data_IF_177767608083
#
_entry.id   IF_177767608083
#
_cell.length_a   1.000
_cell.length_b   1.000
_cell.length_c   1.000
_cell.angle_alpha   90.00
_cell.angle_beta   90.00
_cell.angle_gamma   90.00
#
_symmetry.space_group_name_H-M   'P 1'
#
loop_
_entity.id
_entity.type
_entity.pdbx_description
1 polymer ?
#
# COMPACT_ATOMS: atom_id res chain seq x y z
N UNK A 1 16.90 42.59 -17.76
CA UNK A 1 17.76 41.19 -16.94
C UNK A 1 17.92 40.17 -17.85
N UNK A 2 18.50 39.60 -18.72
CA UNK A 2 18.53 38.51 -19.61
C UNK A 2 18.63 37.08 -19.33
N UNK A 3 17.26 36.03 -19.34
CA UNK A 3 17.54 35.32 -19.55
C UNK A 3 18.67 34.93 -20.04
N UNK A 4 19.78 34.32 -19.28
CA UNK A 4 20.63 33.69 -19.78
C UNK A 4 20.44 31.84 -19.98
N UNK A 5 19.89 31.44 -21.15
CA UNK A 5 19.55 29.96 -21.18
C UNK A 5 20.71 29.50 -21.18
N UNK A 6 20.75 28.63 -19.78
CA UNK A 6 21.81 28.00 -19.47
C UNK A 6 21.50 26.50 -20.42
N UNK A 7 23.14 26.75 -21.64
CA UNK A 7 23.15 25.89 -22.43
C UNK A 7 23.69 24.25 -21.92
N UNK A 8 22.49 23.95 -21.86
CA UNK A 8 22.54 22.58 -21.01
C UNK A 8 23.57 21.53 -22.02
N UNK A 9 24.89 20.63 -21.47
CA UNK A 9 25.03 19.18 -22.33
C UNK A 9 23.77 18.51 -21.72
N UNK A 10 23.87 17.35 -23.35
CA UNK A 10 23.09 16.71 -23.61
C UNK A 10 22.67 15.92 -22.16
N UNK A 11 22.11 15.17 -21.81
CA UNK A 11 21.40 14.97 -20.65
C UNK A 11 22.69 13.61 -20.09
N UNK A 12 23.42 13.44 -18.92
CA UNK A 12 24.70 12.04 -18.65
C UNK A 12 23.53 10.96 -18.27
N UNK A 13 22.57 11.20 -19.03
CA UNK A 13 21.97 9.49 -19.01
C UNK A 13 22.89 8.45 -19.59
N UNK A 14 22.75 6.85 -18.84
CA UNK A 14 23.36 5.98 -19.77
C UNK A 14 23.46 5.65 -21.38
N UNK A 15 23.19 7.01 -21.62
CA UNK A 15 22.77 6.75 -23.46
C UNK A 15 23.78 8.23 -24.16
N UNK A 16 24.35 9.07 -23.20
CA UNK A 16 25.31 9.97 -24.26
C UNK A 16 26.58 10.30 -22.95
N UNK A 17 27.59 11.00 -24.06
CA UNK A 17 28.63 10.60 -24.19
C UNK A 17 29.84 10.48 -22.85
N UNK A 18 30.93 9.60 -23.01
CA UNK A 18 31.87 8.67 -22.26
C UNK A 18 31.79 9.88 -21.04
N UNK A 19 31.33 10.03 -19.96
CA UNK A 19 31.47 10.56 -18.74
C UNK A 19 33.23 9.71 -18.30
N UNK A 20 33.81 10.51 -18.09
CA UNK A 20 35.15 10.42 -17.14
C UNK A 20 35.22 9.71 -16.05
N UNK A 21 36.20 9.28 -15.61
CA UNK A 21 35.62 8.21 -14.47
C UNK A 21 35.55 9.06 -13.31
N UNK A 22 35.61 10.62 -13.10
CA UNK A 22 34.91 11.39 -12.06
C UNK A 22 33.56 11.61 -11.97
N UNK A 23 33.52 12.40 -13.31
CA UNK A 23 32.07 12.48 -13.35
C UNK A 23 30.99 10.83 -12.90
N UNK A 24 31.55 9.91 -13.61
CA UNK A 24 30.34 8.70 -12.86
C UNK A 24 30.49 8.81 -11.73
N UNK A 25 31.78 8.61 -11.00
CA UNK A 25 32.10 8.43 -9.36
C UNK A 25 30.98 9.51 -8.95
N UNK A 26 30.71 10.85 -9.11
CA UNK A 26 30.30 12.27 -8.42
C UNK A 26 28.45 11.72 -8.84
N UNK A 27 28.26 11.04 -9.84
CA UNK A 27 26.68 10.55 -10.09
C UNK A 27 26.11 9.84 -9.43
N UNK A 28 27.29 8.59 -9.24
CA UNK A 28 26.77 7.68 -7.99
C UNK A 28 26.68 8.28 -6.70
N UNK A 29 27.65 8.91 -6.17
CA UNK A 29 27.68 9.68 -4.63
C UNK A 29 26.32 10.84 -4.86
N UNK A 30 25.64 11.33 -5.78
CA UNK A 30 24.33 12.15 -5.84
C UNK A 30 23.46 11.14 -5.71
N UNK A 31 23.44 10.07 -6.18
CA UNK A 31 22.19 9.01 -6.29
C UNK A 31 22.06 8.39 -4.84
N UNK A 32 23.10 8.01 -4.31
CA UNK A 32 23.63 7.92 -3.06
C UNK A 32 23.30 8.04 -1.89
N UNK A 33 23.52 9.38 -1.64
CA UNK A 33 23.48 10.47 -0.65
C UNK A 33 21.47 10.50 -0.69
N UNK A 34 21.08 10.97 -2.06
CA UNK A 34 19.68 10.97 -2.21
C UNK A 34 18.38 9.95 -1.90
N UNK A 35 19.51 8.42 -1.88
CA UNK A 35 18.54 7.28 -1.53
C UNK A 35 18.46 7.65 0.09
N UNK A 36 19.54 7.82 1.08
CA UNK A 36 19.71 7.74 1.89
C UNK A 36 18.61 8.83 2.64
N UNK A 37 18.87 10.22 1.91
CA UNK A 37 18.01 11.28 2.43
C UNK A 37 16.55 11.34 2.32
N UNK A 38 16.38 10.30 0.90
CA UNK A 38 14.79 10.33 0.69
C UNK A 38 14.06 9.14 2.06
N UNK A 39 15.24 8.18 2.23
CA UNK A 39 15.05 7.29 3.04
C UNK A 39 14.55 8.02 5.01
N UNK A 40 15.90 9.42 4.95
CA UNK A 40 15.48 9.56 6.21
C UNK A 40 14.73 10.40 6.61
N UNK A 41 14.07 11.29 5.56
CA UNK A 41 13.35 12.82 5.28
C UNK A 41 11.91 12.56 4.32
N UNK A 42 11.98 11.24 3.52
CA UNK A 42 11.08 11.08 2.89
C UNK A 42 11.22 11.67 1.42
N UNK A 43 10.18 11.42 0.64
CA UNK A 43 10.69 12.03 -0.92
C UNK A 43 10.23 13.89 -0.82
N UNK A 44 9.38 14.16 -0.29
CA UNK A 44 8.36 15.12 -0.33
C UNK A 44 9.44 16.55 0.52
N UNK A 45 10.20 16.03 1.29
CA UNK A 45 10.82 16.97 2.39
C UNK A 45 12.29 16.67 2.04
N UNK A 46 12.83 16.26 1.23
CA UNK A 46 14.29 16.27 0.54
C UNK A 46 14.30 17.09 -0.52
N UNK A 47 15.07 18.35 0.05
CA UNK A 47 15.76 19.41 -1.26
C UNK A 47 16.48 19.06 -2.05
N UNK A 48 16.82 19.78 -3.40
CA UNK A 48 17.79 19.88 -3.95
C UNK A 48 19.29 20.17 -3.00
N UNK A 49 19.26 21.25 -2.03
CA UNK A 49 20.41 21.98 -1.50
C UNK A 49 20.48 20.96 -0.26
N UNK A 50 19.85 19.76 0.06
CA UNK A 50 20.01 19.45 0.99
C UNK A 50 20.85 17.84 0.56
N UNK A 51 20.43 17.49 -0.56
CA UNK A 51 21.33 16.55 -2.25
C UNK A 51 22.81 17.43 -2.08
N UNK A 52 22.51 18.37 -2.18
CA UNK A 52 24.14 19.00 -3.08
C UNK A 52 24.99 19.17 -1.94
N UNK A 53 24.26 19.78 -0.45
CA UNK A 53 25.14 19.89 0.85
C UNK A 53 25.52 18.41 0.90
N UNK A 54 24.77 17.08 0.95
CA UNK A 54 24.96 15.84 1.76
C UNK A 54 26.14 15.52 0.74
N UNK A 55 26.18 15.26 -0.67
CA UNK A 55 27.02 15.15 -1.44
C UNK A 55 27.99 16.13 -1.64
N UNK A 56 28.40 16.87 -0.73
CA UNK A 56 29.20 17.92 -0.89
C UNK A 56 30.01 18.33 -2.39
N UNK A 57 29.16 19.07 -2.84
CA UNK A 57 29.04 19.67 -3.68
C UNK A 57 27.90 21.23 -3.88
N UNK A 58 28.57 21.87 -5.14
CA UNK A 58 27.51 23.29 -4.98
C UNK A 58 26.20 22.86 -5.91
N UNK A 59 25.39 23.82 -5.60
CA UNK A 59 24.03 23.30 -6.01
C UNK A 59 23.93 23.31 -7.46
N UNK A 60 24.81 24.39 -8.18
CA UNK A 60 25.23 24.16 -9.45
C UNK A 60 26.01 23.14 -10.11
N UNK A 61 26.56 22.90 -9.58
CA UNK A 61 27.21 21.77 -9.93
C UNK A 61 26.17 20.08 -9.96
N UNK A 62 25.62 20.00 -9.09
CA UNK A 62 24.40 18.93 -9.10
C UNK A 62 23.45 19.51 -10.15
N UNK A 63 23.35 20.66 -10.83
CA UNK A 63 22.82 20.96 -11.85
C UNK A 63 23.09 20.31 -13.10
N UNK A 64 24.31 20.18 -13.19
CA UNK A 64 25.06 19.79 -13.96
C UNK A 64 25.04 18.28 -14.30
N UNK A 65 24.37 17.43 -13.58
CA UNK A 65 24.13 16.19 -13.50
C UNK A 65 22.90 15.86 -13.74
N UNK A 66 21.80 16.50 -12.62
CA UNK A 66 20.13 16.72 -12.57
C UNK A 66 19.65 18.22 -12.68
N UNK A 67 18.58 17.25 -13.58
CA UNK A 67 17.33 18.63 -13.39
C UNK A 67 16.80 19.27 -11.70
N UNK A 68 16.73 18.00 -11.15
CA UNK A 68 16.73 18.21 -9.48
C UNK A 68 16.14 16.45 -9.07
N UNK A 69 15.51 17.06 -7.83
CA UNK A 69 15.48 15.25 -7.48
C UNK A 69 14.57 14.40 -7.83
N UNK A 70 13.51 14.65 -8.16
CA UNK A 70 12.18 14.46 -9.84
C UNK A 70 13.49 13.41 -10.86
N UNK A 71 14.49 13.69 -10.84
CA UNK A 71 14.96 13.28 -12.51
C UNK A 71 16.39 12.05 -11.09
N UNK A 72 16.26 12.50 -10.08
CA UNK A 72 17.98 10.98 -9.36
C UNK A 72 16.79 10.47 -9.05
N UNK A 73 15.74 10.64 -8.31
CA UNK A 73 14.89 9.70 -8.32
C UNK A 73 14.03 8.41 -8.84
N UNK A 74 13.61 9.36 -10.49
CA UNK A 74 13.61 8.59 -11.78
C UNK A 74 14.82 7.75 -12.14
N UNK A 75 16.20 7.56 -11.72
CA UNK A 75 17.51 6.82 -12.38
C UNK A 75 17.36 6.23 -11.04
N UNK A 76 17.31 6.03 -10.13
CA UNK A 76 17.11 4.99 -8.84
C UNK A 76 15.77 4.10 -9.04
N UNK A 77 14.75 4.51 -9.73
CA UNK A 77 13.58 3.84 -9.95
C UNK A 77 14.00 2.85 -11.11
N UNK A 78 14.51 3.34 -12.25
CA UNK A 78 15.47 2.60 -13.07
C UNK A 78 16.05 1.31 -12.56
N UNK A 79 17.03 1.70 -11.78
CA UNK A 79 17.93 0.86 -11.60
C UNK A 79 17.25 -0.66 -10.44
N UNK A 80 15.73 -0.01 -9.53
CA UNK A 80 15.25 -1.10 -8.83
C UNK A 80 14.44 -1.84 -10.03
N UNK A 81 13.87 -1.02 -10.70
CA UNK A 81 13.17 -1.59 -11.99
C UNK A 81 13.33 -2.72 -12.32
N UNK A 82 14.84 -2.39 -13.07
CA UNK A 82 15.98 -3.05 -13.95
C UNK A 82 15.93 -4.49 -13.05
N UNK A 83 15.92 -4.56 -11.48
CA UNK A 83 15.96 -5.68 -11.02
C UNK A 83 14.61 -6.26 -11.39
N UNK A 84 13.61 -5.84 -10.83
CA UNK A 84 12.47 -6.38 -10.59
C UNK A 84 11.94 -6.99 -12.06
N UNK A 85 12.57 -6.38 -13.25
CA UNK A 85 12.00 -6.80 -14.40
C UNK A 85 12.86 -8.14 -14.66
N UNK A 86 13.83 -8.30 -14.79
CA UNK A 86 14.96 -9.96 -14.23
C UNK A 86 14.18 -10.88 -13.40
N UNK A 87 13.61 -10.64 -12.66
CA UNK A 87 13.06 -11.51 -11.99
C UNK A 87 11.97 -12.18 -12.82
N UNK A 88 10.87 -11.10 -13.38
CA UNK A 88 10.02 -11.55 -14.04
C UNK A 88 10.16 -11.85 -15.21
N UNK A 89 10.98 -11.84 -16.23
CA UNK A 89 11.80 -12.43 -17.55
C UNK A 89 11.89 -13.72 -17.05
N UNK A 90 12.63 -14.21 -15.72
CA UNK A 90 13.53 -15.59 -15.50
C UNK A 90 12.58 -16.40 -14.76
N UNK A 91 10.95 -15.99 -14.33
CA UNK A 91 10.22 -16.93 -13.79
C UNK A 91 9.26 -17.77 -15.17
N UNK A 92 9.64 -19.20 -14.33
CA UNK A 92 9.17 -20.60 -15.59
C UNK A 92 7.74 -20.32 -15.44
N UNK A 93 7.52 -21.29 -16.46
CA UNK A 93 5.58 -21.78 -16.32
C UNK A 93 5.20 -21.83 -14.99
N UNK A 94 3.52 -21.26 -14.82
CA UNK A 94 3.07 -21.39 -13.97
C UNK A 94 2.28 -22.53 -14.06
N UNK A 95 1.78 -23.17 -12.80
CA UNK A 95 0.36 -24.15 -12.87
C UNK A 95 -0.02 -24.95 -11.86
N UNK A 96 -0.92 -25.84 -11.60
CA UNK A 96 -1.60 -26.60 -10.63
C UNK A 96 -0.75 -28.09 -10.48
N UNK A 97 0.63 -28.00 -10.39
CA UNK A 97 1.64 -28.76 -10.54
C UNK A 97 3.07 -28.32 -10.00
N UNK A 98 3.91 -29.17 -9.34
CA UNK A 98 5.13 -28.88 -8.42
C UNK A 98 5.86 -27.95 -8.81
N UNK A 99 5.98 -28.17 -10.29
CA UNK A 99 7.09 -27.12 -11.16
C UNK A 99 6.57 -25.69 -10.96
N UNK A 100 5.05 -25.64 -11.14
CA UNK A 100 4.52 -24.13 -11.01
C UNK A 100 4.34 -23.80 -10.09
N UNK A 101 4.24 -24.38 -8.82
CA UNK A 101 4.22 -24.00 -7.65
C UNK A 101 5.56 -23.52 -7.12
N UNK A 102 6.23 -24.50 -7.57
CA UNK A 102 7.89 -24.09 -7.08
C UNK A 102 8.03 -22.94 -7.94
N UNK A 103 7.99 -22.48 -9.16
CA UNK A 103 8.27 -21.32 -9.52
C UNK A 103 7.79 -19.95 -9.54
N UNK A 104 6.38 -20.22 -8.94
CA UNK A 104 5.51 -18.76 -7.69
C UNK A 104 6.43 -18.75 -7.09
N UNK A 105 6.79 -19.82 -5.92
CA UNK A 105 7.18 -19.72 -4.20
C UNK A 105 9.02 -18.55 -4.69
N UNK A 106 9.74 -19.25 -5.71
CA UNK A 106 10.69 -18.67 -6.59
C UNK A 106 10.59 -17.11 -6.55
N UNK A 107 9.53 -17.13 -7.40
CA UNK A 107 9.29 -15.37 -7.85
C UNK A 107 9.10 -14.62 -6.53
N UNK A 108 8.23 -15.20 -5.84
CA UNK A 108 8.17 -14.64 -4.50
C UNK A 108 9.45 -13.97 -3.52
N UNK A 109 10.13 -15.23 -3.39
CA UNK A 109 11.62 -15.10 -2.75
C UNK A 109 12.47 -14.11 -3.40
N UNK A 110 12.34 -14.43 -4.75
CA UNK A 110 13.25 -12.93 -5.60
C UNK A 110 12.88 -11.46 -5.29
N UNK A 111 11.14 -11.47 -5.40
CA UNK A 111 10.70 -10.33 -5.31
C UNK A 111 10.90 -9.88 -3.93
N UNK A 112 10.96 -10.42 -2.85
CA UNK A 112 10.71 -10.38 -1.39
C UNK A 112 12.26 -9.74 -1.12
N UNK A 113 13.64 -10.61 -1.75
CA UNK A 113 14.77 -10.02 -1.97
C UNK A 113 15.24 -8.90 -2.62
N UNK A 114 14.88 -8.24 -3.86
CA UNK A 114 14.88 -7.09 -4.21
C UNK A 114 13.87 -6.05 -3.54
N UNK A 115 12.85 -6.16 -2.52
CA UNK A 115 12.20 -5.44 -2.04
C UNK A 115 12.95 -5.26 -0.65
N UNK A 116 13.54 -6.26 -0.17
CA UNK A 116 14.49 -5.73 1.02
C UNK A 116 16.03 -4.87 0.31
N UNK A 117 16.60 -5.06 -0.98
CA UNK A 117 17.94 -4.48 -1.17
C UNK A 117 17.35 -3.23 -1.24
N UNK A 118 15.89 -3.11 -1.80
CA UNK A 118 15.57 -1.47 -2.49
C UNK A 118 14.48 -1.00 -1.85
N UNK A 119 14.31 -1.11 -0.69
CA UNK A 119 13.39 -1.23 0.55
C UNK A 119 12.76 0.77 0.87
N UNK A 120 13.87 1.51 0.60
CA UNK A 120 13.81 2.95 0.90
C UNK A 120 12.89 3.19 -0.61
N UNK A 121 12.97 2.78 -1.73
CA UNK A 121 12.51 2.79 -3.46
C UNK A 121 11.03 2.71 -3.17
N UNK A 122 10.95 1.41 -2.69
CA UNK A 122 9.52 0.67 -2.38
C UNK A 122 8.51 1.47 -1.80
N UNK A 123 9.32 2.18 -0.16
CA UNK A 123 8.41 3.12 0.38
C UNK A 123 8.00 4.19 0.19
N UNK A 124 8.96 4.96 -0.74
CA UNK A 124 8.82 6.32 -1.25
C UNK A 124 7.70 5.79 -2.19
N UNK A 125 7.99 4.87 -2.77
CA UNK A 125 7.09 4.72 -4.21
C UNK A 125 5.82 4.90 -3.61
N UNK A 126 5.31 4.25 -2.61
CA UNK A 126 3.75 4.05 -2.60
C UNK A 126 3.39 5.55 -2.11
N UNK A 127 4.06 6.29 -0.97
CA UNK A 127 4.14 7.63 -0.88
C UNK A 127 3.77 8.51 -2.02
N UNK A 128 4.32 8.47 -2.70
CA UNK A 128 4.36 9.05 -4.19
C UNK A 128 3.63 8.64 -5.42
N UNK A 129 2.82 7.01 -5.22
CA UNK A 129 1.62 6.81 -6.11
C UNK A 129 0.45 7.73 -5.60
N UNK A 130 0.50 8.01 -4.52
CA UNK A 130 -0.95 8.33 -3.52
C UNK A 130 -0.77 10.18 -3.63
N UNK A 131 0.18 10.48 -4.41
CA UNK A 131 0.01 12.15 -4.43
C UNK A 131 0.61 12.31 -6.28
N UNK A 132 -0.24 13.54 -6.17
CA UNK A 132 0.29 13.78 -7.67
C UNK A 132 1.42 14.56 -8.01
N UNK A 133 2.14 14.16 -8.48
CA UNK A 133 3.88 14.58 -8.33
C UNK A 133 3.95 14.03 -10.00
N UNK A 134 5.00 14.99 -10.41
CA UNK A 134 5.79 14.86 -11.64
C UNK A 134 6.54 13.11 -12.30
N UNK A 135 6.24 12.61 -10.89
CA UNK A 135 7.41 10.98 -11.28
C UNK A 135 6.21 10.15 -11.30
N UNK A 136 4.66 10.39 -10.46
CA UNK A 136 3.52 9.54 -10.94
C UNK A 136 3.53 8.56 -12.19
N UNK A 137 3.22 8.85 -13.27
CA UNK A 137 3.15 8.53 -14.45
C UNK A 137 4.00 7.67 -14.97
N UNK A 138 5.64 8.00 -14.24
CA UNK A 138 7.02 7.13 -14.69
C UNK A 138 6.79 5.75 -13.65
N UNK A 139 6.29 6.28 -12.17
CA UNK A 139 5.78 5.02 -11.96
C UNK A 139 4.83 3.85 -12.31
N UNK A 140 3.34 4.45 -12.39
CA UNK A 140 2.95 3.82 -13.54
C UNK A 140 2.49 2.93 -14.39
N UNK A 141 3.54 3.57 -15.58
CA UNK A 141 3.63 3.24 -16.68
C UNK A 141 4.90 1.89 -16.38
N UNK A 142 5.66 2.24 -15.39
CA UNK A 142 6.41 1.02 -14.67
C UNK A 142 5.46 -0.35 -14.10
N UNK A 143 4.73 -0.14 -13.93
CA UNK A 143 3.64 -1.16 -12.83
C UNK A 143 2.95 -1.86 -14.17
N UNK A 144 2.73 -1.33 -15.08
CA UNK A 144 1.88 -1.36 -16.05
C UNK A 144 2.60 -2.07 -17.15
N UNK A 145 3.73 -2.02 -17.60
CA UNK A 145 4.73 -3.28 -18.07
C UNK A 145 5.07 -4.13 -17.41
N UNK A 146 5.25 -3.75 -15.67
CA UNK A 146 5.81 -5.06 -15.00
C UNK A 146 4.16 -6.36 -15.20
N UNK A 147 3.13 -5.82 -14.56
CA UNK A 147 1.52 -6.42 -14.69
C UNK A 147 2.31 -7.01 -16.19
N UNK A 148 2.03 -6.53 -17.35
CA UNK A 148 1.80 -6.82 -18.62
C UNK A 148 2.87 -8.27 -18.69
N UNK A 149 3.92 -8.19 -18.34
CA UNK A 149 4.74 -9.34 -18.70
C UNK A 149 4.47 -10.27 -17.73
N UNK A 150 4.17 -10.11 -16.24
CA UNK A 150 4.13 -11.44 -15.74
C UNK A 150 2.07 -11.78 -16.26
N UNK A 151 0.95 -10.94 -16.86
CA UNK A 151 0.30 -11.42 -17.35
C UNK A 151 0.15 -12.42 -18.85
N UNK A 152 1.27 -12.00 -19.48
CA UNK A 152 1.72 -13.16 -20.39
C UNK A 152 2.08 -14.41 -19.85
N UNK A 153 3.01 -14.22 -18.99
CA UNK A 153 3.57 -15.45 -17.97
C UNK A 153 2.04 -16.57 -17.90
N UNK A 154 0.85 -16.09 -16.76
CA UNK A 154 -0.32 -16.26 -16.95
C UNK A 154 -0.93 -17.01 -17.72
N UNK A 155 -1.69 -16.34 -18.81
CA UNK A 155 -2.00 -16.52 -19.92
C UNK A 155 -1.57 -17.56 -20.28
N UNK A 156 0.09 -17.89 -20.71
CA UNK A 156 0.51 -18.97 -21.06
C UNK A 156 0.66 -20.42 -20.16
N UNK A 157 0.50 -20.20 -18.97
CA UNK A 157 -0.24 -20.99 -17.84
C UNK A 157 -1.37 -21.46 -17.83
N UNK A 158 -2.41 -21.51 -18.37
CA UNK A 158 -3.75 -21.47 -18.75
C UNK A 158 -4.60 -21.53 -17.36
N UNK A 159 -4.60 -20.13 -16.99
CA UNK A 159 -5.30 -19.28 -15.47
C UNK A 159 -6.75 -19.47 -16.13
N UNK A 160 -7.75 -19.68 -15.54
CA UNK A 160 -8.82 -20.13 -15.38
C UNK A 160 -9.82 -19.22 -14.75
N UNK A 161 -10.90 -18.78 -15.12
CA UNK A 161 -11.66 -17.85 -14.82
C UNK A 161 -11.37 -16.72 -13.91
N UNK A 162 -10.28 -15.81 -14.62
CA UNK A 162 -9.43 -14.26 -13.86
C UNK A 162 -8.98 -14.28 -15.40
N UNK A 163 -9.09 -12.79 -15.71
CA UNK A 163 -8.53 -11.92 -16.73
C UNK A 163 -6.83 -12.03 -16.35
N UNK A 164 -5.88 -12.49 -17.69
CA UNK A 164 -4.19 -12.12 -16.70
C UNK A 164 -4.32 -10.87 -16.11
N UNK A 165 -3.94 -9.79 -16.71
CA UNK A 165 -4.04 -8.72 -15.95
C UNK A 165 -4.17 -8.40 -14.72
N UNK A 166 -5.74 -8.77 -14.77
CA UNK A 166 -6.20 -8.05 -13.51
C UNK A 166 -5.65 -9.65 -13.12
N UNK A 167 -5.21 -10.71 -12.85
CA UNK A 167 -4.35 -11.69 -11.76
C UNK A 167 -3.08 -11.04 -11.75
N UNK A 168 -2.43 -10.38 -12.88
CA UNK A 168 -1.23 -9.82 -12.64
C UNK A 168 -0.75 -8.59 -11.34
N UNK A 169 -1.90 -8.10 -11.94
CA UNK A 169 -1.90 -6.71 -11.37
C UNK A 169 -2.47 -7.16 -9.31
N UNK A 170 -3.69 -8.00 -9.45
CA UNK A 170 -3.93 -8.51 -7.91
C UNK A 170 -2.40 -9.16 -7.02
N UNK A 171 -1.64 -9.84 -8.01
CA UNK A 171 -0.50 -10.57 -7.82
C UNK A 171 0.86 -9.22 -7.43
N UNK A 172 0.23 -8.53 -7.48
CA UNK A 172 2.04 -7.81 -7.61
C UNK A 172 1.14 -6.57 -6.34
N UNK A 173 0.44 -6.08 -6.53
CA UNK A 173 -0.35 -5.43 -5.61
C UNK A 173 -0.53 -5.95 -3.90
N UNK A 174 -0.46 -6.93 -4.10
CA UNK A 174 -0.50 -8.24 -2.77
C UNK A 174 1.00 -8.47 -2.01
N UNK A 175 2.08 -8.67 -3.24
CA UNK A 175 3.36 -8.89 -2.81
C UNK A 175 3.82 -7.80 -2.43
N UNK A 176 3.69 -6.97 -2.70
CA UNK A 176 5.11 -5.60 -2.70
C UNK A 176 3.92 -5.11 -1.02
N UNK A 177 2.61 -4.98 -0.93
CA UNK A 177 2.01 -4.51 -0.06
C UNK A 177 2.43 -5.83 1.28
N UNK A 178 2.61 -6.89 1.17
CA UNK A 178 2.97 -7.60 1.88
C UNK A 178 4.40 -7.88 2.68
N UNK A 179 5.46 -7.42 1.91
CA UNK A 179 6.77 -7.24 1.89
C UNK A 179 6.71 -6.03 2.31
N UNK A 180 6.05 -4.68 2.40
CA UNK A 180 6.20 -3.75 2.54
C UNK A 180 5.33 -3.66 4.45
N UNK A 181 4.35 -4.38 4.87
CA UNK A 181 4.08 -4.95 6.42
C UNK A 181 5.26 -5.09 6.96
N UNK A 182 6.12 -6.18 6.60
CA UNK A 182 7.71 -7.07 6.64
C UNK A 182 8.21 -6.15 7.26
N UNK A 183 9.04 -5.37 6.12
CA UNK A 183 9.61 -4.17 6.31
C UNK A 183 9.34 -3.08 7.09
N UNK A 184 7.99 -2.98 7.50
CA UNK A 184 8.04 -1.69 8.40
C UNK A 184 7.07 -2.31 9.94
N UNK A 185 7.51 -3.17 10.16
CA UNK A 185 7.11 -4.15 11.35
C UNK A 185 6.09 -4.10 11.43
N UNK A 186 4.78 -4.26 11.11
CA UNK A 186 3.02 -4.79 10.86
C UNK A 186 3.17 -5.55 10.83
N UNK A 187 3.95 -6.85 10.14
CA UNK A 187 3.75 -8.04 10.24
C UNK A 187 3.89 -8.56 11.69
N UNK A 188 3.43 -8.23 13.00
CA UNK A 188 3.62 -8.79 14.33
C UNK A 188 4.42 -10.05 14.57
N UNK A 189 6.15 -9.59 14.20
CA UNK A 189 7.30 -11.06 14.42
C UNK A 189 7.12 -11.47 13.74
N UNK A 190 6.41 -11.64 12.27
CA UNK A 190 6.11 -12.41 11.34
C UNK A 190 7.05 -12.04 10.38
N UNK A 191 8.56 -13.58 9.91
CA UNK A 191 9.44 -13.05 9.24
C UNK A 191 9.39 -12.83 7.20
N UNK A 192 9.45 -12.55 6.94
CA UNK A 192 9.74 -12.45 5.33
C UNK A 192 9.26 -13.90 4.18
N UNK A 193 10.02 -15.29 5.43
CA UNK A 193 9.51 -16.62 4.77
C UNK A 193 8.18 -16.81 4.92
N UNK A 194 8.07 -16.74 6.39
CA UNK A 194 6.31 -16.62 6.54
C UNK A 194 5.28 -16.36 5.89
N UNK A 195 5.80 -15.16 5.20
CA UNK A 195 5.06 -13.99 4.16
C UNK A 195 4.87 -14.72 2.59
N UNK A 196 6.48 -15.11 2.48
CA UNK A 196 6.42 -15.72 1.33
C UNK A 196 6.17 -17.43 1.38
N UNK A 197 5.98 -17.70 2.66
CA UNK A 197 5.26 -19.60 2.51
C UNK A 197 3.64 -19.25 2.26
N UNK A 198 2.73 -18.16 3.05
CA UNK A 198 1.42 -18.17 2.76
C UNK A 198 0.61 -17.47 1.66
N UNK A 199 2.06 -16.85 1.25
CA UNK A 199 1.28 -16.06 -0.36
C UNK A 199 1.93 -17.02 -1.26
N UNK A 200 2.54 -17.79 -1.40
CA UNK A 200 2.52 -18.67 -2.43
C UNK A 200 1.50 -19.78 -1.95
N UNK A 201 0.35 -20.66 -1.31
CA UNK A 201 -0.22 -20.92 -1.38
C UNK A 201 -1.59 -20.12 -1.62
N UNK A 202 -1.54 -19.09 -1.12
CA UNK A 202 -2.73 -18.19 -1.30
C UNK A 202 -2.95 -18.00 -2.62
N UNK A 203 -1.57 -17.51 -3.12
CA UNK A 203 -1.85 -16.77 -5.23
C UNK A 203 -1.81 -18.55 -5.82
N UNK A 204 -1.44 -19.96 -5.30
CA UNK A 204 -1.45 -20.74 -6.09
C UNK A 204 -3.46 -21.09 -6.03
N UNK A 205 -3.46 -21.10 -5.11
CA UNK A 205 -5.69 -21.30 -4.88
C UNK A 205 -6.12 -20.32 -5.89
N UNK A 206 -5.73 -18.80 -5.85
CA UNK A 206 -6.39 -18.08 -6.58
C UNK A 206 -6.20 -18.28 -8.24
N UNK A 207 -4.95 -18.06 -8.48
CA UNK A 207 -4.59 -18.19 -9.91
C UNK A 207 -5.13 -20.14 -10.60
N UNK A 208 -4.79 -20.93 -9.87
CA UNK A 208 -5.15 -22.62 -9.95
C UNK A 208 -5.96 -22.91 -8.64
N UNK A 209 -7.51 -22.65 -8.77
CA UNK A 209 -7.94 -23.63 -8.20
C UNK A 209 -7.99 -24.81 -7.27
N UNK A 210 -7.84 -25.34 -8.82
CA UNK A 210 -8.21 -27.27 -8.81
C UNK A 210 -6.84 -27.69 -8.39
N UNK A 211 -5.92 -26.80 -7.90
CA UNK A 211 -4.12 -26.98 -7.50
C UNK A 211 -4.27 -28.55 -6.91
N UNK A 212 -3.85 -29.59 -6.83
CA UNK A 212 -3.93 -30.84 -5.79
C UNK A 212 -3.14 -30.48 -4.50
N UNK A 213 -3.76 -30.75 -3.26
CA UNK A 213 -3.23 -30.79 -2.29
C UNK A 213 -2.11 -31.35 -2.02
N UNK A 214 -1.24 -32.37 -2.38
CA UNK A 214 -0.23 -32.82 -2.75
C UNK A 214 0.86 -31.75 -2.77
N UNK A 215 0.77 -30.67 -4.11
CA UNK A 215 1.39 -29.58 -4.77
C UNK A 215 1.99 -28.58 -3.53
N UNK A 216 0.36 -28.03 -3.03
CA UNK A 216 0.78 -27.32 -1.75
C UNK A 216 1.62 -27.81 -0.75
N UNK A 217 2.28 -29.12 -0.37
CA UNK A 217 2.48 -29.47 0.24
C UNK A 217 4.04 -30.13 -0.27
N UNK A 218 4.55 -30.06 -1.23
CA UNK A 218 5.51 -29.98 -2.15
C UNK A 218 6.90 -29.46 -1.50
N UNK A 219 6.75 -28.35 -0.75
CA UNK A 219 8.08 -27.66 -0.55
C UNK A 219 8.31 -27.50 0.93
N UNK A 220 7.27 -27.80 2.03
CA UNK A 220 7.76 -27.62 3.29
C UNK A 220 7.38 -26.86 4.17
N UNK A 221 6.20 -25.81 3.22
CA UNK A 221 6.04 -24.68 3.84
C UNK A 221 5.66 -24.65 4.99
N UNK A 222 5.97 -23.60 5.77
CA UNK A 222 5.85 -23.06 7.37
C UNK A 222 4.23 -23.52 7.23
N UNK A 223 3.73 -23.64 8.20
CA UNK A 223 2.11 -24.04 8.90
C UNK A 223 2.22 -23.80 10.62
N UNK A 224 1.11 -22.68 10.62
CA UNK A 224 0.27 -22.34 11.75
C UNK A 224 0.14 -23.88 12.49
N UNK A 225 0.91 -24.28 14.03
CA UNK A 225 0.20 -25.44 14.18
C UNK A 225 -0.83 -25.22 15.74
N UNK A 226 -1.05 -24.03 15.82
CA UNK A 226 -2.24 -23.53 16.78
C UNK A 226 -2.49 -22.00 16.10
N UNK A 227 -3.10 -22.11 15.16
CA UNK A 227 -3.56 -20.76 14.59
C UNK A 227 -4.45 -20.06 15.13
N UNK A 228 -5.07 -20.33 16.01
CA UNK A 228 -6.11 -19.39 17.36
C UNK A 228 -4.99 -19.10 18.15
N UNK A 229 -4.23 -19.68 19.09
CA UNK A 229 -3.21 -19.29 19.80
C UNK A 229 -2.46 -18.06 18.89
N UNK A 230 -1.75 -18.56 17.77
CA UNK A 230 -1.28 -17.59 16.86
C UNK A 230 -1.70 -15.99 16.94
N UNK A 231 -3.06 -16.25 16.62
CA UNK A 231 -4.01 -14.94 16.47
C UNK A 231 -4.08 -14.38 17.68
N UNK A 232 -4.13 -14.93 19.18
CA UNK A 232 -4.43 -14.52 20.44
C UNK A 232 -2.90 -14.00 21.36
N UNK A 233 -1.74 -14.75 20.50
CA UNK A 233 -0.87 -14.11 20.44
C UNK A 233 -0.26 -12.32 19.90
N UNK A 234 -0.86 -11.91 19.37
CA UNK A 234 -0.68 -10.31 18.75
C UNK A 234 -1.17 -9.65 20.00
N UNK A 235 -0.28 -8.58 19.80
CA UNK A 235 -0.08 -7.90 20.94
C UNK A 235 -0.98 -6.99 20.51
N UNK A 236 -2.36 -5.87 21.30
CA UNK A 236 -3.16 -5.13 21.37
C UNK A 236 -2.32 -3.54 21.40
N UNK A 237 -2.29 -2.72 21.16
CA UNK A 237 -1.24 -1.62 21.27
C UNK A 237 -3.07 -1.02 22.60
N UNK A 238 -2.36 0.08 23.45
CA UNK A 238 -3.48 0.14 23.99
C UNK A 238 -4.56 1.48 22.76
N UNK A 239 -6.31 1.50 23.63
CA UNK A 239 -6.76 2.14 23.40
C UNK A 239 -6.44 3.51 23.39
N UNK A 240 -6.43 4.45 22.30
CA UNK A 240 -6.35 5.85 22.21
C UNK A 240 -7.47 6.60 23.53
N UNK A 241 -6.53 7.38 23.76
CA UNK A 241 -7.72 8.87 24.39
C UNK A 241 -8.55 9.90 23.52
N UNK A 242 -9.36 9.30 23.65
CA UNK A 242 -10.28 10.07 22.18
C UNK A 242 -11.45 11.48 22.95
N UNK A 243 -11.41 11.66 24.15
CA UNK A 243 -12.31 12.28 24.98
C UNK A 243 -12.15 13.54 23.92
N UNK A 244 -13.28 14.24 23.62
CA UNK A 244 -13.90 15.42 23.40
C UNK A 244 -13.14 15.48 21.74
N UNK A 245 -12.35 14.57 21.66
CA UNK A 245 -11.93 14.84 20.19
C UNK A 245 -13.00 14.69 18.73
N UNK A 246 -14.04 13.67 19.28
CA UNK A 246 -15.16 13.15 18.61
C UNK A 246 -16.11 14.09 17.43
N UNK A 247 -16.35 14.15 16.15
CA UNK A 247 -17.32 15.14 15.68
C UNK A 247 -18.93 14.99 16.97
N UNK A 248 -19.27 13.74 17.32
CA UNK A 248 -20.11 13.51 17.70
C UNK A 248 -20.70 14.51 18.88
N UNK A 249 -19.01 14.55 19.87
CA UNK A 249 -19.38 15.22 21.28
C UNK A 249 -19.04 16.42 20.69
N UNK A 250 -18.19 16.90 20.28
CA UNK A 250 -18.11 18.55 19.56
C UNK A 250 -18.98 18.82 19.42
N UNK A 251 -20.47 18.23 18.75
CA UNK A 251 -21.34 18.82 18.37
C UNK A 251 -22.84 18.43 19.20
N UNK A 252 -22.68 18.02 20.09
CA UNK A 252 -23.69 17.02 20.99
C UNK A 252 -24.25 18.53 22.23
N UNK A 253 -23.97 19.67 21.81
CA UNK A 253 -24.80 20.96 22.54
C UNK A 253 -25.15 21.78 21.49
N UNK A 254 -24.74 21.28 20.20
CA UNK A 254 -24.75 22.82 19.00
C UNK A 254 -25.95 22.49 18.36
N UNK A 255 -26.38 23.80 17.85
CA UNK A 255 -27.36 23.92 17.13
C UNK A 255 -27.47 23.06 15.74
N UNK A 256 -28.43 22.23 15.27
CA UNK A 256 -28.53 21.58 14.16
C UNK A 256 -27.56 21.98 12.72
N UNK A 257 -27.91 23.09 13.03
CA UNK A 257 -26.81 24.32 11.78
C UNK A 257 -25.55 24.17 11.75
N UNK A 258 -24.91 24.44 13.48
CA UNK A 258 -23.70 24.28 13.37
C UNK A 258 -23.38 22.69 13.33
N UNK A 259 -24.21 21.54 13.67
CA UNK A 259 -23.57 20.12 13.19
C UNK A 259 -23.25 20.35 12.33
N UNK A 260 -24.27 20.46 11.21
CA UNK A 260 -24.14 20.47 9.70
C UNK A 260 -23.04 21.04 9.39
N UNK A 261 -22.75 22.46 9.49
CA UNK A 261 -21.46 22.95 9.71
C UNK A 261 -20.27 22.34 9.74
N UNK A 262 -19.62 21.32 11.11
CA UNK A 262 -19.01 20.09 11.78
C UNK A 262 -18.78 19.57 10.57
N UNK A 263 -20.30 18.60 10.08
CA UNK A 263 -19.58 17.26 9.23
C UNK A 263 -19.59 17.95 7.87
N UNK A 264 -19.78 19.04 6.82
CA UNK A 264 -19.68 19.47 6.47
C UNK A 264 -17.74 19.72 6.07
N UNK A 265 -17.23 20.51 7.11
CA UNK A 265 -15.75 20.43 7.47
C UNK A 265 -15.18 19.80 7.73
N UNK A 266 -15.65 18.42 8.14
CA UNK A 266 -15.07 17.65 7.95
C UNK A 266 -14.95 16.57 7.19
N UNK A 267 -15.84 16.49 6.54
CA UNK A 267 -16.37 15.36 5.21
C UNK A 267 -15.31 16.26 4.07
N UNK A 268 -15.20 17.48 3.78
CA UNK A 268 -14.39 18.44 3.23
C UNK A 268 -12.84 18.05 3.35
N UNK A 269 -12.28 18.23 4.61
CA UNK A 269 -10.97 17.60 5.53
C UNK A 269 -10.63 16.18 4.68
N UNK A 270 -11.39 15.41 4.72
CA UNK A 270 -11.09 14.09 4.35
C UNK A 270 -10.88 14.00 2.96
N UNK A 271 -11.91 14.13 2.15
CA UNK A 271 -11.84 14.77 0.91
C UNK A 271 -10.60 15.23 0.27
N UNK A 272 -10.48 16.47 0.73
CA UNK A 272 -9.12 17.07 0.59
C UNK A 272 -7.56 15.97 1.02
N UNK A 273 -7.31 15.69 2.46
CA UNK A 273 -6.58 14.59 2.62
C UNK A 273 -6.56 13.19 1.35
N UNK A 274 -7.68 12.52 1.11
CA UNK A 274 -7.48 11.77 0.28
C UNK A 274 -6.99 12.45 -1.28
N UNK A 275 -7.56 13.38 -1.78
CA UNK A 275 -6.83 14.19 -3.23
C UNK A 275 -5.59 14.44 -3.09
N UNK A 276 -5.01 14.98 -1.91
CA UNK A 276 -3.84 15.80 -1.83
C UNK A 276 -2.49 15.12 -1.36
N UNK A 277 -3.37 14.34 -0.19
CA UNK A 277 -2.18 13.55 0.82
C UNK A 277 -2.35 14.75 2.24
N UNK A 278 -2.18 14.67 3.40
CA UNK A 278 -2.69 15.49 4.66
C UNK A 278 -1.45 16.59 4.61
N UNK A 279 -0.12 16.37 4.39
CA UNK A 279 0.95 17.12 4.22
C UNK A 279 0.40 18.43 3.60
N UNK A 280 0.21 17.95 2.15
CA UNK A 280 -0.05 18.95 0.63
C UNK A 280 -1.55 19.84 1.54
N UNK A 281 -1.98 19.29 2.01
CA UNK A 281 -3.74 19.72 2.48
C UNK A 281 -3.26 20.93 3.21
N UNK A 282 -4.57 21.87 3.06
CA UNK A 282 -4.40 23.64 3.74
C UNK A 282 -5.72 23.48 4.28
N UNK A 283 -5.68 24.34 5.41
CA UNK A 283 -7.33 25.14 5.78
C UNK A 283 -7.69 25.61 4.71
N UNK A 284 -7.30 26.66 3.95
CA UNK A 284 -7.71 26.93 3.09
C UNK A 284 -8.18 26.48 1.90
N UNK A 285 -7.59 25.04 1.29
CA UNK A 285 -8.11 24.09 0.47
C UNK A 285 -9.70 23.36 1.22
N UNK A 286 -9.18 23.47 2.61
CA UNK A 286 -11.04 22.28 3.25
C UNK A 286 -12.13 23.58 3.60
N UNK A 287 -11.79 24.98 3.45
CA UNK A 287 -12.65 26.13 3.62
C UNK A 287 -13.36 26.27 2.27
N UNK A 288 -12.52 26.25 1.25
CA UNK A 288 -12.80 26.38 -0.42
C UNK A 288 -13.55 24.88 -0.62
N UNK A 289 -13.43 23.65 -0.18
CA UNK A 289 -13.88 22.46 -0.80
C UNK A 289 -15.54 22.53 0.22
N UNK A 290 -15.26 23.06 1.70
CA UNK A 290 -16.60 22.95 2.15
C UNK A 290 -17.38 24.61 2.45
N UNK A 291 -17.16 25.58 0.97
CA UNK A 291 -18.01 26.32 0.91
C UNK A 291 -18.35 27.39 1.78
N UNK A 292 -17.73 27.10 2.67
CA UNK A 292 -17.42 28.32 4.17
C UNK A 292 -16.40 29.56 4.37
N UNK A 293 -16.72 30.33 5.09
CA UNK A 293 -15.64 31.25 5.38
C UNK A 293 -14.28 30.97 6.25
N UNK A 294 -13.37 30.99 6.11
CA UNK A 294 -12.23 30.65 6.96
C UNK A 294 -12.24 30.51 8.43
N UNK A 295 -13.11 31.97 9.37
CA UNK A 295 -13.23 31.68 10.44
C UNK A 295 -14.43 31.27 10.79
N UNK A 296 -14.96 30.57 9.98
CA UNK A 296 -16.10 29.52 10.17
C UNK A 296 -15.33 27.90 11.05
N UNK A 297 -14.12 27.90 10.43
CA UNK A 297 -12.81 26.75 10.76
C UNK A 297 -12.91 26.68 12.32
N UNK A 298 -11.90 27.97 12.32
CA UNK A 298 -11.30 28.39 13.74
C UNK A 298 -12.20 28.57 14.60
N UNK A 299 -13.86 28.45 14.15
CA UNK A 299 -14.70 28.53 15.52
C UNK A 299 -15.09 26.72 16.23
N UNK A 300 -14.54 25.85 14.92
CA UNK A 300 -14.77 24.49 15.38
C UNK A 300 -13.60 23.75 15.39
N UNK A 301 -12.62 23.77 15.07
CA UNK A 301 -11.36 23.55 15.00
C UNK A 301 -10.07 24.25 14.91
N UNK A 302 -9.25 23.83 16.01
CA UNK A 302 -7.64 25.07 16.61
C UNK A 302 -7.28 24.97 14.95
N UNK A 303 -7.34 23.85 14.14
CA UNK A 303 -5.93 23.53 13.24
C UNK A 303 -6.56 22.18 12.41
N UNK A 304 -5.43 22.48 11.18
CA UNK A 304 -5.77 20.69 10.31
C UNK A 304 -5.56 19.41 11.25
N UNK A 305 -4.58 19.53 12.36
CA UNK A 305 -4.47 18.17 13.03
C UNK A 305 -5.66 17.95 13.80
N UNK A 306 -5.80 19.02 14.52
CA UNK A 306 -7.37 19.19 15.20
C UNK A 306 -8.71 18.27 14.64
N UNK A 307 -8.66 18.62 13.38
CA UNK A 307 -9.79 18.30 12.32
C UNK A 307 -9.14 16.84 12.25
N UNK A 308 -7.90 16.50 11.45
CA UNK A 308 -7.82 14.80 11.10
C UNK A 308 -7.43 13.53 11.98
N UNK A 309 -7.83 14.27 14.09
CA UNK A 309 -7.89 14.07 15.29
C UNK A 309 -9.60 13.43 14.97
N UNK A 310 -10.36 14.65 14.62
CA UNK A 310 -11.49 14.16 14.91
C UNK A 310 -12.31 13.72 13.76
N UNK A 311 -11.57 13.44 12.81
CA UNK A 311 -12.22 12.64 11.78
C UNK A 311 -11.88 10.97 12.05
N UNK A 312 -10.23 11.08 12.58
CA UNK A 312 -9.47 10.15 13.17
C UNK A 312 -10.29 8.73 14.18
N UNK A 313 -10.76 9.88 15.25
CA UNK A 313 -11.80 9.21 16.22
C UNK A 313 -13.12 8.54 15.52
N UNK A 314 -13.74 9.47 14.28
CA UNK A 314 -14.93 8.18 13.84
C UNK A 314 -14.05 7.54 12.94
N UNK A 315 -13.01 7.18 12.12
CA UNK A 315 -12.63 6.07 11.40
C UNK A 315 -12.34 4.96 12.44
N UNK A 316 -11.72 5.87 13.38
CA UNK A 316 -11.21 4.34 14.45
C UNK A 316 -12.62 3.92 14.68
N UNK A 317 -14.28 4.84 15.55
CA UNK A 317 -15.13 3.53 16.06
C UNK A 317 -15.61 3.20 14.98
N UNK A 318 -15.86 3.69 13.77
CA UNK A 318 -16.16 2.29 12.28
C UNK A 318 -15.22 1.48 12.05
N UNK A 319 -13.61 1.77 12.42
CA UNK A 319 -12.81 0.61 12.00
C UNK A 319 -13.08 -0.80 13.09
N UNK A 320 -13.54 -0.41 14.73
CA UNK A 320 -13.63 -1.27 16.00
C UNK A 320 -14.88 -2.40 15.25
N UNK A 321 -16.12 -1.49 14.76
CA UNK A 321 -17.29 -1.69 14.60
C UNK A 321 -16.97 -2.71 13.04
N UNK A 322 -16.24 -2.50 12.34
CA UNK A 322 -16.03 -3.67 10.98
C UNK A 322 -15.14 -4.91 11.26
N UNK A 323 -14.28 -4.86 12.41
CA UNK A 323 -13.41 -5.25 12.88
C UNK A 323 -14.45 -6.53 13.96
N UNK A 324 -15.41 -6.29 14.56
CA UNK A 324 -16.34 -7.11 15.01
C UNK A 324 -17.33 -7.88 14.07
N UNK A 325 -17.02 -6.47 13.09
CA UNK A 325 -18.67 -7.75 12.23
C UNK A 325 -17.90 -8.76 11.18
N UNK A 326 -16.42 -8.51 11.13
CA UNK A 326 -15.90 -9.72 9.91
C UNK A 326 -14.97 -10.73 11.12
N UNK A 327 -15.35 -10.98 12.15
CA UNK A 327 -14.88 -11.76 12.64
C UNK A 327 -16.34 -12.50 13.36
N UNK A 328 -17.63 -12.17 12.99
CA UNK A 328 -18.68 -13.23 12.88
C UNK A 328 -18.80 -13.55 11.51
N UNK A 329 -18.26 -13.41 10.61
CA UNK A 329 -19.04 -13.64 9.28
C UNK A 329 -17.98 -15.50 8.62
N UNK A 330 -19.32 -16.31 8.67
CA UNK A 330 -19.01 -17.23 8.03
C UNK A 330 -18.77 -17.17 6.40
N UNK A 331 -17.80 -16.86 5.53
CA UNK A 331 -17.64 -16.70 4.43
C UNK A 331 -17.79 -18.12 3.56
N UNK A 332 -18.72 -18.77 3.71
CA UNK A 332 -18.46 -19.88 3.02
C UNK A 332 -19.95 -20.16 2.89
N UNK A 333 -21.12 -20.13 4.60
CA UNK A 333 -22.03 -19.90 4.73
C UNK A 333 -23.10 -19.00 4.35
N UNK A 334 -22.42 -17.71 4.56
CA UNK A 334 -23.03 -16.45 4.26
C UNK A 334 -22.00 -15.71 3.27
N UNK A 335 -22.36 -15.77 1.82
CA UNK A 335 -21.30 -15.14 1.10
C UNK A 335 -22.05 -13.68 0.62
N UNK A 336 -23.67 -13.25 1.04
CA UNK A 336 -23.93 -12.40 0.80
C UNK A 336 -23.53 -10.87 2.37
N UNK A 337 -23.45 -11.37 3.37
CA UNK A 337 -23.01 -10.84 4.20
C UNK A 337 -21.54 -10.47 3.84
N UNK A 338 -20.75 -11.35 3.85
CA UNK A 338 -19.56 -11.20 3.22
C UNK A 338 -19.40 -10.09 2.37
N UNK A 339 -20.05 -10.05 0.93
CA UNK A 339 -20.05 -9.10 0.22
C UNK A 339 -20.51 -7.57 0.27
N UNK A 340 -21.81 -7.68 1.20
CA UNK A 340 -21.91 -6.23 1.48
C UNK A 340 -20.96 -5.75 2.84
N UNK A 341 -20.17 -6.61 3.95
CA UNK A 341 -19.06 -6.09 4.41
C UNK A 341 -18.11 -5.33 3.31
N UNK A 342 -17.55 -6.27 2.56
CA UNK A 342 -16.64 -5.47 1.38
C UNK A 342 -16.82 -4.37 0.19
N UNK A 343 -18.12 -4.17 0.54
CA UNK A 343 -18.91 -3.40 -0.38
C UNK A 343 -18.69 -2.03 0.42
N UNK A 344 -19.11 -1.90 1.79
CA UNK A 344 -19.10 -1.20 2.75
C UNK A 344 -17.95 -0.90 3.34
N UNK A 345 -16.78 -1.85 3.22
CA UNK A 345 -15.41 -1.96 3.86
C UNK A 345 -15.00 -0.58 2.82
N UNK A 346 -14.89 -1.19 1.03
CA UNK A 346 -13.85 -0.82 0.68
C UNK A 346 -14.81 1.14 0.09
N UNK A 347 -15.94 0.92 0.43
CA UNK A 347 -16.49 2.63 0.37
C UNK A 347 -15.76 3.31 1.61
N UNK A 348 -15.52 2.68 2.69
CA UNK A 348 -14.96 3.47 3.69
C UNK A 348 -13.87 3.52 3.62
N UNK A 349 -13.27 2.75 3.36
CA UNK A 349 -11.55 2.48 3.07
C UNK A 349 -11.01 4.08 1.90
N UNK A 350 -12.21 3.90 0.72
CA UNK A 350 -12.08 5.04 0.03
C UNK A 350 -12.33 6.30 0.30
N UNK A 351 -13.25 6.69 1.05
CA UNK A 351 -13.53 7.90 2.15
C UNK A 351 -12.29 8.58 2.42
N UNK A 352 -11.95 7.49 3.45
CA UNK A 352 -10.92 8.05 4.78
C UNK A 352 -9.49 7.51 3.95
N UNK A 353 -9.06 7.28 3.70
CA UNK A 353 -7.70 6.69 2.59
C UNK A 353 -6.91 7.78 3.06
N UNK A 354 -6.99 9.08 2.88
CA UNK A 354 -5.41 10.41 3.15
C UNK A 354 -5.78 10.32 4.77
N UNK A 355 -7.22 10.16 5.50
CA UNK A 355 -6.77 9.89 7.12
C UNK A 355 -5.62 8.64 7.20
N UNK A 356 -6.30 7.75 6.57
CA UNK A 356 -5.40 6.60 7.19
C UNK A 356 -4.19 6.18 6.92
N UNK A 357 -3.69 6.75 5.55
CA UNK A 357 -2.34 6.90 4.91
C UNK A 357 -1.08 8.25 6.20
N UNK A 358 -2.34 9.18 6.61
CA UNK A 358 -1.72 10.12 7.42
C UNK A 358 -0.66 9.28 8.83
N UNK A 359 -1.49 8.18 9.49
CA UNK A 359 -1.03 7.70 10.23
C UNK A 359 0.32 6.31 9.25
N UNK A 360 -0.28 5.49 8.03
CA UNK A 360 0.03 4.65 7.80
C UNK A 360 1.31 4.71 7.21
N UNK A 361 1.51 6.25 6.95
CA UNK A 361 2.86 6.66 6.14
C UNK A 361 4.05 7.31 7.07
N UNK A 362 3.36 7.37 8.51
CA UNK A 362 4.23 8.10 9.37
C UNK A 362 4.64 9.49 9.08
N UNK A 363 3.60 10.44 8.65
CA UNK A 363 3.15 11.78 8.39
C UNK A 363 3.13 12.91 9.69
N UNK A 364 2.29 12.16 10.43
CA UNK A 364 2.31 12.79 11.84
C UNK A 364 2.81 12.05 12.60
N UNK A 365 3.53 12.90 13.92
CA UNK A 365 4.12 12.42 15.44
C UNK A 365 2.96 12.55 16.41
N UNK A 366 1.76 12.50 15.82
CA UNK A 366 0.77 12.99 17.13
C UNK A 366 0.12 12.22 17.87
N UNK A 367 0.88 11.48 19.03
CA UNK A 367 0.42 10.05 19.78
C UNK A 367 -1.04 9.76 19.51
N UNK A 368 -2.26 10.76 19.42
CA UNK A 368 -3.43 10.06 19.26
C UNK A 368 -3.39 9.74 18.41
N UNK A 369 -3.15 9.81 16.78
CA UNK A 369 -3.51 9.74 15.62
C UNK A 369 -2.92 8.80 15.19
N UNK A 370 -1.55 8.33 15.76
CA UNK A 370 -0.78 7.23 15.90
C UNK A 370 -2.10 6.02 16.74
N UNK A 371 -2.09 6.45 17.71
CA UNK A 371 -2.76 5.24 18.89
C UNK A 371 -3.88 4.90 17.89
N UNK A 372 -4.80 5.70 17.76
CA UNK A 372 -6.18 5.57 16.75
C UNK A 372 -5.71 4.68 15.81
N UNK A 373 -4.36 4.49 14.76
CA UNK A 373 -3.91 4.30 13.48
C UNK A 373 -3.57 2.71 14.41
N UNK A 374 -2.83 2.86 15.20
CA UNK A 374 -2.09 1.24 15.69
C UNK A 374 -3.33 0.16 16.27
N UNK A 375 -4.09 0.78 17.08
CA UNK A 375 -4.84 -0.10 17.80
C UNK A 375 -5.95 -0.32 16.87
N UNK A 376 -6.59 0.99 16.24
CA UNK A 376 -7.47 0.36 15.28
C UNK A 376 -7.34 -0.60 14.15
N UNK A 377 -5.95 -0.50 13.50
CA UNK A 377 -5.87 -1.24 13.05
C UNK A 377 -5.41 -2.99 13.32
N UNK A 378 -4.80 -3.38 14.03
CA UNK A 378 -4.72 -4.52 15.14
C UNK A 378 -5.72 -5.00 15.39
N UNK A 379 -7.06 -4.18 15.70
CA UNK A 379 -8.36 -5.40 16.06
C UNK A 379 -8.72 -5.50 14.98
N UNK A 380 -8.65 -4.72 13.49
CA UNK A 380 -9.40 -5.11 12.41
C UNK A 380 -8.26 -6.32 11.67
N UNK A 381 -6.95 -6.33 11.64
CA UNK A 381 -6.14 -7.55 11.64
C UNK A 381 -6.47 -9.07 12.24
N UNK A 382 -6.93 -8.65 13.94
CA UNK A 382 -7.64 -9.66 14.48
C UNK A 382 -9.04 -10.28 14.15
N UNK A 383 -9.30 -9.47 13.77
CA UNK A 383 -11.27 -9.40 13.70
C UNK A 383 -11.14 -10.21 12.38
N UNK A 384 -10.36 -10.31 11.27
CA UNK A 384 -9.95 -10.55 9.53
C UNK A 384 -9.29 -11.89 10.30
N UNK A 385 -7.81 -12.05 11.03
CA UNK A 385 -7.73 -13.65 11.39
C UNK A 385 -8.72 -14.48 12.14
N UNK A 386 -9.07 -13.85 12.99
CA UNK A 386 -10.93 -15.16 13.04
C UNK A 386 -11.64 -15.34 12.42
N UNK A 387 -11.89 -14.58 11.51
CA UNK A 387 -13.17 -15.08 10.42
C UNK A 387 -12.08 -16.23 9.83
N UNK A 388 -10.59 -15.77 9.44
CA UNK A 388 -10.26 -16.94 8.17
C UNK A 388 -9.84 -18.12 9.25
N UNK A 389 -9.91 -17.99 10.65
CA UNK A 389 -9.56 -19.79 10.99
C UNK A 389 -10.21 -20.09 12.05
N UNK A 390 -11.90 -19.79 11.57
CA UNK A 390 -13.09 -20.88 11.60
C UNK A 390 -13.14 -21.68 10.75
N UNK A 391 -12.98 -21.56 9.70
CA UNK A 391 -12.57 -22.98 8.39
C UNK A 391 -11.29 -22.81 7.71
N UNK A 392 -10.25 -23.39 8.55
CA UNK A 392 -8.92 -23.59 7.88
C UNK A 392 -8.74 -23.98 6.92
N UNK A 393 -8.11 -23.73 5.81
CA UNK A 393 -7.83 -24.95 4.84
C UNK A 393 -6.93 -25.72 5.42
N UNK A 394 -7.01 -26.94 4.65
CA UNK A 394 -5.91 -28.20 4.58
C UNK A 394 -4.83 -28.22 4.21
N UNK A 395 -4.10 -26.73 4.47
CA UNK A 395 -2.99 -26.13 3.34
C UNK A 395 -1.99 -25.99 4.01
N UNK A 396 -0.85 -25.79 4.62
CA UNK A 396 -0.19 -24.56 4.77
C UNK A 396 -0.37 -23.08 4.87
N UNK A 397 -0.44 -22.35 6.29
CA UNK A 397 -0.58 -21.33 6.59
C UNK A 397 -0.07 -20.63 7.42
N UNK A 398 -0.20 -19.39 7.87
CA UNK A 398 0.16 -18.21 9.05
C UNK A 398 -1.23 -18.02 9.31
N UNK A 399 -2.02 -17.49 10.11
CA UNK A 399 -3.25 -16.76 10.06
C UNK A 399 -3.07 -15.03 10.37
N UNK A 400 -1.86 -15.07 10.76
CA UNK A 400 -1.93 -13.56 11.22
C UNK A 400 -1.50 -12.94 9.85
N UNK A 401 -0.68 -13.88 8.89
CA UNK A 401 -0.24 -13.30 7.50
C UNK A 401 -1.20 -13.20 6.47
N UNK A 402 -2.14 -14.16 6.71
CA UNK A 402 -3.90 -14.45 5.96
C UNK A 402 -4.23 -13.12 6.47
N UNK A 403 -4.84 -12.55 7.61
CA UNK A 403 -5.31 -11.45 7.55
C UNK A 403 -4.32 -10.32 7.17
N UNK A 404 -2.78 -9.93 6.73
CA UNK A 404 -2.63 -8.90 6.12
C UNK A 404 -2.99 -9.29 4.75
N UNK A 405 -2.94 -10.23 4.26
CA UNK A 405 -3.12 -10.49 2.65
C UNK A 405 -5.03 -10.33 2.61
N UNK A 406 -5.68 -10.69 3.71
CA UNK A 406 -7.15 -10.12 3.33
C UNK A 406 -6.94 -8.37 3.35
N UNK A 407 -6.27 -8.01 3.95
CA UNK A 407 -6.01 -6.25 4.00
C UNK A 407 -5.59 -5.90 2.74
N UNK A 408 -4.35 -6.50 2.64
CA UNK A 408 -4.61 -6.31 1.11
C UNK A 408 -5.16 -6.18 0.35
N UNK A 409 -5.72 -7.14 0.16
CA UNK A 409 -6.92 -6.98 -0.87
C UNK A 409 -8.03 -5.99 -1.17
N UNK A 410 -8.30 -6.05 -0.05
CA UNK A 410 -9.31 -5.06 0.19
C UNK A 410 -8.91 -3.17 0.12
N UNK A 411 -7.62 -2.75 0.89
CA UNK A 411 -7.01 -2.12 0.67
C UNK A 411 -6.38 -1.71 -0.78
N UNK A 412 -5.54 -2.58 -1.19
CA UNK A 412 -4.95 -1.91 -2.42
C UNK A 412 -5.43 -2.79 -3.95
N UNK A 413 -5.70 -3.69 -3.60
CA UNK A 413 -6.62 -4.03 -5.41
C UNK A 413 -7.66 -3.04 -5.68
N UNK A 414 -8.68 -2.44 -4.62
CA UNK A 414 -9.47 -1.79 -5.81
C UNK A 414 -8.68 -0.82 -6.06
N UNK A 415 -7.53 0.11 -5.57
CA UNK A 415 -6.56 1.02 -5.94
C UNK A 415 -6.07 0.87 -7.30
N UNK A 416 -5.46 -0.13 -7.31
CA UNK A 416 -4.48 -0.82 -8.22
C UNK A 416 -5.89 -0.97 -9.66
N UNK A 417 -6.51 -1.58 -9.50
CA UNK A 417 -7.69 -1.95 -10.41
C UNK A 417 -7.89 -0.24 -11.54
N UNK A 418 -7.78 0.87 -10.44
CA UNK A 418 -8.31 1.85 -11.12
C UNK A 418 -6.95 2.47 -12.61
N UNK A 419 -5.84 2.17 -12.02
CA UNK A 419 -4.58 1.95 -13.27
C UNK A 419 -4.70 0.90 -14.30
N UNK A 420 -5.38 0.38 -14.17
CA UNK A 420 -5.41 -0.55 -15.42
C UNK A 420 -6.12 -0.17 -16.81
N UNK A 421 -5.50 -0.73 -17.90
CA UNK A 421 -6.19 -0.17 -19.18
C UNK A 421 -7.74 0.07 -19.13
N UNK A 422 -7.95 -0.99 -18.75
CA UNK A 422 -10.02 -1.26 -18.90
C UNK A 422 -10.28 -1.38 -17.41
N UNK A 423 -10.58 0.05 -16.56
CA UNK A 423 -11.19 0.05 -15.38
C UNK A 423 -12.02 -1.14 -14.98
N UNK A 424 -11.76 -1.72 -14.13
CA UNK A 424 -12.68 -2.22 -13.40
C UNK A 424 -14.01 -1.45 -12.72
N UNK A 425 -15.50 -1.67 -12.61
CA UNK A 425 -16.61 -0.80 -11.93
C UNK A 425 -16.42 -1.19 -10.42
N UNK A 426 -16.79 -0.40 -9.38
CA UNK A 426 -17.10 -0.89 -8.16
C UNK A 426 -17.17 -2.32 -8.10
N UNK A 427 -18.56 -2.88 -8.85
CA UNK A 427 -18.89 -4.20 -8.43
C UNK A 427 -18.22 -5.05 -9.03
N UNK A 428 -17.57 -5.10 -10.11
CA UNK A 428 -16.40 -5.94 -10.83
C UNK A 428 -14.86 -5.99 -9.53
N UNK A 429 -14.68 -5.09 -8.79
CA UNK A 429 -13.62 -5.41 -7.92
C UNK A 429 -14.44 -5.82 -6.94
N UNK A 430 -15.45 -5.79 -6.06
CA UNK A 430 -16.14 -6.77 -5.19
C UNK A 430 -16.19 -8.26 -5.73
N UNK A 431 -16.87 -8.67 -7.00
CA UNK A 431 -16.53 -9.91 -7.22
C UNK A 431 -14.73 -10.63 -7.19
N UNK A 432 -13.69 -9.18 -7.85
CA UNK A 432 -12.64 -9.86 -7.71
C UNK A 432 -12.43 -9.83 -6.26
N UNK A 433 -12.60 -9.76 -5.47
CA UNK A 433 -12.07 -9.83 -4.04
C UNK A 433 -12.97 -10.89 -3.63
N UNK A 434 -14.19 -10.67 -4.02
CA UNK A 434 -14.73 -12.14 -3.42
C UNK A 434 -14.23 -13.77 -4.24
N UNK A 435 -13.86 -13.52 -4.85
CA UNK A 435 -13.04 -14.67 -6.20
C UNK A 435 -11.84 -15.12 -5.19
N UNK A 436 -10.65 -13.99 -5.16
CA UNK A 436 -9.83 -14.00 -4.34
C UNK A 436 -10.21 -14.57 -2.75
N UNK A 437 -10.51 -14.59 -1.78
CA UNK A 437 -11.20 -14.68 -0.69
C UNK A 437 -11.32 -15.91 -0.86
N UNK A 438 -12.47 -16.49 -1.55
CA UNK A 438 -12.96 -17.92 -1.80
C UNK A 438 -12.50 -18.82 -2.08
N UNK A 439 -11.25 -18.47 -2.89
CA UNK A 439 -10.03 -19.36 -3.96
C UNK A 439 -8.93 -19.43 -3.11
N UNK A 440 -8.50 -18.61 -2.25
CA UNK A 440 -7.59 -18.45 -1.67
C UNK A 440 -7.35 -18.85 -0.26
N UNK A 441 -8.56 -18.54 0.27
CA UNK A 441 -9.04 -19.01 1.91
C UNK A 441 -9.83 -19.96 1.80
N UNK A 442 -10.19 -20.46 0.91
CA UNK A 442 -11.66 -21.52 1.55
C UNK A 442 -11.61 -22.64 0.31
N UNK A 443 -10.67 -22.15 -0.84
CA UNK A 443 -11.11 -23.43 -1.75
C UNK A 443 -10.81 -24.96 -0.97
N UNK A 444 -11.73 -25.44 -1.35
CA UNK A 444 -12.20 -26.96 -1.27
C UNK A 444 -10.71 -27.78 -1.67
N UNK A 445 -10.30 -28.64 -0.88
CA UNK A 445 -9.60 -30.01 -1.35
C UNK A 445 -11.07 -30.82 -2.05
N UNK A 446 -11.24 -31.10 -3.04
CA UNK A 446 -12.11 -32.13 -3.73
C UNK A 446 -11.30 -33.42 -2.91
#
# INVERSE_FOLDING_TARGET
MSEASIVRRASYGPSSPAVGARGASTRSRITEVSLELFGRLGYFDTSVDAIAKAAGISRAALYQYFQGKDEIFLELLNECGSALFRVARRIGPMGPDETGFDNLNWWLGEWSWVFEKYSTMFVQWTAIASSDTKVRPAITGFVRSYNHRLAERLAASGLQGLDPEVAAMTMTALVHRINLFVHTDRAYGRSAKDAIDTLSVFLQLVLFPDTPPAVLKSLGLHASADPAADVDAVQVPDAPDLTGLSVTERTANLSKRAVATVTTLADAGAAQFRARGYRSTSVDDIVAAAEVARGTFYKYFSDKQDLLAAVGAEVYGAGKAFAERIAQVDPVADESTLRHWLATYVEFYDRYSGCIDAWAEGTTDDPTIVGIGENGQVLMDIGAARMLTRRPGAYPYDPVISALILRSLVTRVPEAALDLPEQLSRDEVIELLMTCIKRGFFARSK
#
